data_IF_122789640807
#
_entry.id   IF_122789640807
#
_cell.length_a   1.000
_cell.length_b   1.000
_cell.length_c   1.000
_cell.angle_alpha   90.00
_cell.angle_beta   90.00
_cell.angle_gamma   90.00
#
_symmetry.space_group_name_H-M   'P 1'
#
loop_
_entity.id
_entity.type
_entity.pdbx_description
1 polymer ?
#
# COMPACT_ATOMS: atom_id res chain seq x y z
N UNK A 1 -11.74 5.38 -6.24
CA UNK A 1 -11.65 3.58 -7.26
C UNK A 1 -11.68 3.59 -8.65
N UNK A 2 -11.04 2.27 -9.04
CA UNK A 2 -11.13 2.58 -10.37
C UNK A 2 -12.58 1.37 -10.72
N UNK A 3 -14.10 1.78 -11.59
CA UNK A 3 -15.04 1.18 -11.71
C UNK A 3 -14.44 0.01 -11.97
N UNK A 4 -14.84 -1.50 -11.75
CA UNK A 4 -14.67 -2.49 -12.28
C UNK A 4 -15.36 -2.67 -13.95
N UNK A 5 -15.99 -1.93 -14.24
CA UNK A 5 -16.58 -1.67 -15.50
C UNK A 5 -15.53 -1.15 -16.54
N UNK A 6 -14.28 -0.57 -16.59
CA UNK A 6 -13.55 0.20 -17.09
C UNK A 6 -12.46 -0.78 -17.21
N UNK A 7 -12.06 -1.82 -16.38
CA UNK A 7 -11.62 -2.74 -17.14
C UNK A 7 -11.43 -3.80 -18.08
N UNK A 8 -10.56 -3.53 -19.07
CA UNK A 8 -10.50 -4.47 -21.02
C UNK A 8 -10.06 -5.18 -21.03
N UNK A 9 -8.99 -5.46 -19.81
CA UNK A 9 -8.68 -7.05 -19.61
C UNK A 9 -9.36 -8.19 -20.21
N UNK A 10 -9.05 -8.70 -20.72
CA UNK A 10 -9.73 -10.48 -20.87
C UNK A 10 -9.19 -11.51 -19.55
N UNK A 11 -10.25 -12.03 -19.19
CA UNK A 11 -10.48 -12.79 -18.10
C UNK A 11 -9.87 -13.66 -17.79
N UNK A 12 -8.91 -14.07 -18.87
CA UNK A 12 -7.74 -15.22 -18.71
C UNK A 12 -6.33 -14.24 -18.27
N UNK A 13 -6.36 -13.12 -18.59
CA UNK A 13 -5.37 -12.34 -17.92
C UNK A 13 -5.52 -11.69 -16.85
N UNK A 14 -6.67 -11.64 -15.82
CA UNK A 14 -7.10 -10.96 -14.91
C UNK A 14 -5.63 -12.00 -13.98
N UNK A 15 -4.78 -11.61 -13.50
CA UNK A 15 -3.98 -12.46 -12.24
C UNK A 15 -4.97 -12.00 -11.20
N UNK A 16 -5.69 -12.78 -10.66
CA UNK A 16 -6.70 -13.39 -9.19
C UNK A 16 -5.39 -12.96 -8.32
N UNK A 17 -5.13 -12.35 -7.48
CA UNK A 17 -4.30 -12.06 -5.73
C UNK A 17 -5.02 -13.24 -4.89
N UNK A 18 -4.25 -13.62 -4.39
CA UNK A 18 -4.82 -14.09 -3.38
C UNK A 18 -5.30 -13.87 -2.08
N UNK A 19 -5.26 -12.05 -2.07
CA UNK A 19 -5.61 -11.56 -1.12
C UNK A 19 -7.07 -10.88 -1.58
N UNK A 20 -8.14 -10.94 -1.09
CA UNK A 20 -9.48 -9.89 -1.00
C UNK A 20 -8.96 -8.70 -1.50
N UNK A 21 -9.75 -7.93 -3.16
CA UNK A 21 -9.27 -6.68 -3.39
C UNK A 21 -9.86 -5.31 -2.46
N UNK A 22 -10.40 -5.67 -0.78
CA UNK A 22 -10.40 -4.72 0.16
C UNK A 22 -9.25 -4.91 0.99
N UNK A 23 -9.09 -5.69 1.63
CA UNK A 23 -7.94 -6.25 2.54
C UNK A 23 -5.90 -5.71 1.78
N UNK A 24 -5.94 -6.10 0.69
CA UNK A 24 -5.19 -5.19 -0.55
C UNK A 24 -5.23 -3.61 -0.96
N UNK A 25 -5.95 -3.15 -0.65
CA UNK A 25 -6.86 -2.30 -0.86
C UNK A 25 -6.07 -1.30 0.49
N UNK A 26 -6.58 -1.36 1.66
CA UNK A 26 -6.29 -1.29 2.69
C UNK A 26 -4.67 -1.13 3.46
N UNK A 27 -4.08 -2.72 2.71
CA UNK A 27 -2.86 -2.91 3.36
C UNK A 27 -2.23 -1.36 3.59
N UNK A 28 -1.59 -0.11 2.58
CA UNK A 28 -0.61 1.20 3.43
C UNK A 28 -1.32 1.58 4.26
N UNK A 29 -2.49 1.86 4.49
CA UNK A 29 -3.01 2.02 5.93
C UNK A 29 -3.39 1.28 6.83
N UNK A 30 -2.97 -0.12 6.90
CA UNK A 30 -2.99 -0.99 8.14
C UNK A 30 -1.59 -0.79 8.10
N UNK A 31 -0.61 -0.86 7.54
CA UNK A 31 0.83 -0.06 8.36
C UNK A 31 0.53 0.97 9.13
N UNK A 32 0.43 1.83 8.30
CA UNK A 32 0.44 3.46 8.87
C UNK A 32 0.10 3.18 9.94
N UNK A 33 -1.50 2.64 10.51
CA UNK A 33 -2.28 2.74 11.59
C UNK A 33 -1.54 2.03 12.78
N UNK A 34 -0.46 0.63 12.11
CA UNK A 34 0.01 -0.35 13.24
C UNK A 34 0.96 0.74 13.68
N UNK A 35 2.04 1.52 12.54
CA UNK A 35 3.21 2.20 13.17
C UNK A 35 2.85 3.26 14.22
N UNK A 36 1.49 4.16 14.00
CA UNK A 36 1.31 5.16 14.82
C UNK A 36 0.55 4.46 16.15
N UNK A 37 -0.23 3.08 16.15
CA UNK A 37 -0.19 2.24 17.13
C UNK A 37 0.96 1.86 18.05
N UNK A 38 1.66 1.28 17.90
CA UNK A 38 3.43 1.01 18.38
C UNK A 38 4.05 2.20 18.71
N UNK A 39 4.18 3.40 18.47
CA UNK A 39 4.66 4.65 18.63
C UNK A 39 3.69 5.25 19.83
N UNK A 40 2.11 4.78 20.11
CA UNK A 40 1.76 5.56 21.10
C UNK A 40 1.42 4.28 22.45
N UNK A 41 1.52 2.97 21.95
CA UNK A 41 1.15 2.07 22.84
C UNK A 41 3.02 1.22 23.44
N UNK A 42 3.82 1.57 22.63
CA UNK A 42 4.79 0.28 22.72
C UNK A 42 5.98 2.35 22.73
N UNK A 43 6.14 2.90 23.37
CA UNK A 43 6.99 3.91 23.09
C UNK A 43 8.48 4.00 23.80
N UNK A 44 8.85 2.56 24.29
CA UNK A 44 10.27 2.17 24.79
C UNK A 44 10.87 1.54 24.26
N UNK A 45 11.75 1.48 24.35
CA UNK A 45 13.23 0.85 23.31
C UNK A 45 13.42 1.12 22.40
N UNK A 46 13.49 -0.27 21.45
CA UNK A 46 13.69 -0.05 19.86
C UNK A 46 12.37 -0.03 19.44
N UNK A 47 10.93 -0.21 19.99
CA UNK A 47 9.56 -0.37 19.38
C UNK A 47 9.55 1.06 18.35
N UNK A 48 9.57 2.13 19.01
CA UNK A 48 9.57 3.76 17.86
C UNK A 48 10.53 3.07 16.72
N UNK A 49 11.89 2.96 16.57
CA UNK A 49 12.81 2.74 15.54
C UNK A 49 12.01 1.15 14.47
N UNK A 50 11.58 0.77 14.74
CA UNK A 50 10.66 -0.27 14.23
C UNK A 50 9.17 0.49 13.45
N UNK A 51 8.76 1.31 14.31
CA UNK A 51 7.86 2.13 14.04
C UNK A 51 7.92 2.85 12.88
N UNK A 52 9.33 3.48 12.85
CA UNK A 52 9.12 4.52 11.81
C UNK A 52 10.21 3.68 10.54
N UNK A 53 10.06 2.82 10.49
CA UNK A 53 9.94 1.99 8.98
C UNK A 53 9.35 0.96 9.42
N UNK A 54 8.61 1.08 9.85
CA UNK A 54 7.23 0.60 9.44
C UNK A 54 6.45 1.41 8.54
N UNK A 55 6.45 2.84 9.38
CA UNK A 55 5.64 4.18 8.39
C UNK A 55 6.67 4.84 7.40
N UNK A 56 7.73 4.50 7.18
CA UNK A 56 8.08 4.77 5.90
C UNK A 56 8.01 3.67 4.75
N UNK A 57 7.99 3.00 5.33
CA UNK A 57 7.43 1.64 4.01
C UNK A 57 6.14 1.48 3.76
N UNK A 58 4.76 2.20 4.76
CA UNK A 58 3.69 2.59 4.41
C UNK A 58 3.59 3.71 3.29
N UNK A 59 3.97 4.85 3.51
CA UNK A 59 4.01 5.81 3.08
C UNK A 59 4.96 5.49 1.61
N UNK A 60 6.01 4.74 1.42
CA UNK A 60 6.33 4.45 0.00
C UNK A 60 6.08 3.81 -0.78
N UNK A 61 5.18 2.93 -0.33
CA UNK A 61 3.90 1.75 -0.88
C UNK A 61 3.05 3.15 -1.22
N UNK A 62 2.36 3.88 -0.44
CA UNK A 62 1.48 5.05 -0.79
C UNK A 62 1.91 5.72 -2.03
N UNK A 63 2.86 6.07 -2.17
CA UNK A 63 3.99 7.12 -2.93
C UNK A 63 4.05 6.04 -4.52
N UNK A 64 4.24 5.02 -4.63
CA UNK A 64 4.28 4.17 -5.38
C UNK A 64 3.33 3.84 -6.27
N UNK A 65 1.90 3.39 -5.37
CA UNK A 65 0.33 3.44 -6.27
C UNK A 65 0.15 4.82 -6.42
N UNK A 66 0.54 5.95 -5.97
CA UNK A 66 0.01 6.87 -6.47
C UNK A 66 0.58 7.82 -7.69
N UNK A 67 1.73 7.26 -7.67
CA UNK A 67 2.61 6.85 -9.00
C UNK A 67 1.65 6.33 -10.20
N UNK A 68 1.88 5.01 -9.90
CA UNK A 68 1.50 4.41 -10.59
C UNK A 68 -0.07 4.08 -11.49
N UNK A 69 -0.72 5.06 -10.42
CA UNK A 69 -2.42 5.05 -10.65
C UNK A 69 -2.47 6.32 -11.83
N UNK A 70 -1.54 6.93 -11.91
CA UNK A 70 -1.64 8.14 -12.96
C UNK A 70 -1.14 7.60 -14.20
N UNK A 71 -0.93 6.63 -14.52
CA UNK A 71 -0.43 6.58 -15.95
C UNK A 71 0.54 6.96 -16.48
N UNK A 72 1.55 7.72 -15.73
CA UNK A 72 2.42 8.09 -16.79
C UNK A 72 3.98 6.95 -16.00
N UNK A 73 3.98 5.94 -17.18
CA UNK A 73 5.24 4.74 -17.20
C UNK A 73 6.37 6.01 -16.71
N UNK A 74 7.15 5.72 -15.85
CA UNK A 74 8.54 6.27 -15.56
C UNK A 74 9.31 6.33 -16.83
N UNK A 75 9.14 7.49 -17.46
CA UNK A 75 10.15 7.84 -18.69
C UNK A 75 11.70 6.84 -17.82
N UNK A 76 11.72 5.98 -18.13
CA UNK A 76 12.94 5.57 -18.01
C UNK A 76 14.33 6.13 -18.77
N UNK A 77 15.16 6.45 -18.30
CA UNK A 77 16.25 7.33 -19.03
C UNK A 77 16.49 5.86 -20.33
#
# INVERSE_FOLDING_TARGET
MRSQNRRTDSVRRRKSGYLPEMIYNFLPFIYLIAALAIFKFLPKDLYPILAICLLSYGLYILVRRSLYRRHKLPITP
#
